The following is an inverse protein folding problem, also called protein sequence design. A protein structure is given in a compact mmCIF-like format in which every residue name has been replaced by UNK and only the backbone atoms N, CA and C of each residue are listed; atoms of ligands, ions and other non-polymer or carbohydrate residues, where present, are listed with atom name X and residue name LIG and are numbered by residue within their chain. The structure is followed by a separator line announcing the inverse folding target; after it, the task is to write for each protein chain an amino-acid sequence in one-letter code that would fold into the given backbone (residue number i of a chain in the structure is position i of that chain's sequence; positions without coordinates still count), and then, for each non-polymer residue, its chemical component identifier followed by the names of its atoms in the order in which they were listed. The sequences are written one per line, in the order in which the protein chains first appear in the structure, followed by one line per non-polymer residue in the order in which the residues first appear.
data_IF_887979633838
#
_entry.id   IF_887979633838
#
_cell.length_a   1.000
_cell.length_b   1.000
_cell.length_c   1.000
_cell.angle_alpha   90.00
_cell.angle_beta   90.00
_cell.angle_gamma   90.00
#
_symmetry.space_group_name_H-M   'P 1'
#
loop_
_entity.id
_entity.type
_entity.pdbx_description
1 polymer ?
#
# COMPACT_ATOMS: atom_id res chain seq x y z
N UNK A 1 13.68 36.49 -4.02
CA UNK A 1 13.77 34.49 -3.38
C UNK A 1 13.04 33.93 -2.53
N UNK A 2 12.84 34.93 -1.43
CA UNK A 2 12.31 34.34 -0.47
C UNK A 2 10.60 33.80 -0.69
N UNK A 3 9.90 34.55 -1.20
CA UNK A 3 8.43 34.64 -1.37
C UNK A 3 7.74 33.40 -2.42
N UNK A 4 9.20 32.37 -3.18
CA UNK A 4 8.87 31.40 -3.69
C UNK A 4 9.43 30.03 -3.03
N UNK A 5 10.18 30.18 -1.86
CA UNK A 5 10.22 29.24 -1.17
C UNK A 5 8.83 29.16 -0.16
N UNK A 6 8.26 29.92 -0.23
CA UNK A 6 6.72 30.28 0.83
C UNK A 6 6.05 29.30 0.23
N UNK A 7 5.79 29.43 -1.02
CA UNK A 7 5.20 29.26 -2.15
C UNK A 7 5.05 27.09 -2.16
N UNK A 8 6.16 26.73 -2.40
CA UNK A 8 6.77 25.69 -2.76
C UNK A 8 6.81 24.74 -1.03
N UNK A 9 6.76 25.63 0.01
CA UNK A 9 6.12 24.91 1.58
C UNK A 9 5.15 24.85 1.82
N UNK A 10 3.91 25.63 0.81
CA UNK A 10 2.91 25.58 1.21
C UNK A 10 1.73 24.06 0.29
N UNK A 11 2.76 24.04 -0.96
CA UNK A 11 2.40 22.68 -1.36
C UNK A 11 2.45 21.57 -0.80
N UNK A 12 4.35 21.55 -0.08
CA UNK A 12 4.62 20.59 0.63
C UNK A 12 3.36 19.93 1.64
N UNK A 13 2.81 20.98 2.51
CA UNK A 13 2.00 20.93 3.58
C UNK A 13 0.68 19.97 3.16
N UNK A 14 0.05 19.99 1.73
CA UNK A 14 -1.44 19.44 1.32
C UNK A 14 -0.91 18.09 1.14
N UNK A 15 0.03 17.42 0.87
CA UNK A 15 0.30 15.86 1.52
C UNK A 15 0.16 15.07 2.68
N UNK A 16 0.05 16.07 3.51
CA UNK A 16 0.07 15.53 4.91
C UNK A 16 -1.68 15.20 5.46
N UNK A 17 -2.62 15.89 4.43
CA UNK A 17 -4.15 15.39 4.34
C UNK A 17 -4.55 15.04 3.58
N UNK A 18 -4.18 13.73 2.57
CA UNK A 18 -4.35 13.08 1.60
C UNK A 18 -4.37 11.74 2.10
N UNK A 19 -3.81 11.17 3.57
CA UNK A 19 -3.58 10.06 3.21
C UNK A 19 -4.97 9.31 3.36
N UNK A 20 -4.81 8.11 2.87
CA UNK A 20 -6.23 6.91 2.59
C UNK A 20 -6.03 5.92 3.92
N UNK A 21 -7.81 6.28 4.66
CA UNK A 21 -7.82 5.25 5.84
C UNK A 21 -8.27 3.57 5.30
N UNK A 22 -8.12 2.91 5.94
CA UNK A 22 -8.26 1.48 5.89
C UNK A 22 -8.20 0.77 7.16
N UNK A 23 -8.72 -0.22 7.64
CA UNK A 23 -8.76 -1.22 8.27
C UNK A 23 -8.37 -2.28 8.45
N UNK A 24 -8.33 -3.67 9.28
CA UNK A 24 -7.21 -4.70 9.48
C UNK A 24 -8.62 -5.99 8.76
N UNK A 25 -9.87 -4.71 8.63
CA UNK A 25 -10.86 -6.36 7.99
C UNK A 25 -10.89 -6.17 6.04
N UNK A 26 -10.55 -4.79 5.95
CA UNK A 26 -9.86 -4.87 4.22
C UNK A 26 -8.93 -5.24 3.80
N UNK A 27 -7.65 -4.88 5.09
CA UNK A 27 -6.62 -5.97 4.51
C UNK A 27 -6.27 -7.41 4.80
N UNK A 28 -7.33 -7.64 5.25
CA UNK A 28 -7.61 -9.20 5.07
C UNK A 28 -7.75 -9.89 3.78
N UNK A 29 -7.46 -9.26 2.53
CA UNK A 29 -8.17 -9.73 1.23
C UNK A 29 -7.23 -10.16 0.67
N UNK A 30 -6.31 -11.48 1.36
CA UNK A 30 -4.83 -12.12 0.75
C UNK A 30 -5.43 -13.58 0.83
N UNK A 31 -4.91 -13.58 -0.39
CA UNK A 31 -5.35 -15.06 -1.14
C UNK A 31 -4.31 -16.29 -1.21
N UNK A 32 -4.15 -17.15 -1.42
CA UNK A 32 -3.12 -18.08 -1.73
C UNK A 32 -3.37 -19.31 -2.98
N UNK A 33 -2.44 -19.33 -3.70
CA UNK A 33 -2.26 -20.27 -4.84
C UNK A 33 -1.10 -20.85 -4.51
N UNK A 34 -0.85 -22.23 -5.21
CA UNK A 34 0.20 -23.29 -5.22
C UNK A 34 0.60 -22.78 -6.43
N UNK A 35 1.92 -23.01 -6.18
CA UNK A 35 3.10 -22.85 -6.82
C UNK A 35 4.25 -23.67 -6.55
N UNK A 36 4.46 -24.26 -8.09
CA UNK A 36 6.01 -24.88 -8.09
C UNK A 36 6.59 -24.06 -8.33
N UNK A 37 7.86 -24.33 -7.11
CA UNK A 37 9.28 -23.65 -7.39
C UNK A 37 10.26 -24.92 -7.89
N UNK A 38 10.90 -25.24 -8.78
CA UNK A 38 11.99 -25.55 -9.20
C UNK A 38 13.29 -25.90 -8.87
N UNK A 39 13.49 -25.01 -7.76
CA UNK A 39 14.70 -24.41 -6.77
C UNK A 39 14.79 -25.66 -5.60
N UNK A 40 13.91 -26.20 -5.42
CA UNK A 40 13.47 -26.95 -4.20
C UNK A 40 12.68 -27.97 -4.37
N UNK A 41 11.91 -28.80 -5.70
CA UNK A 41 11.33 -29.17 -6.25
C UNK A 41 9.89 -29.24 -5.32
N UNK A 42 9.49 -28.11 -5.48
CA UNK A 42 8.00 -28.75 -3.96
C UNK A 42 7.13 -27.37 -4.80
N UNK A 43 5.82 -27.87 -4.23
CA UNK A 43 4.78 -27.07 -4.19
C UNK A 43 4.87 -25.33 -3.05
N UNK A 44 4.88 -24.44 -3.24
CA UNK A 44 4.58 -23.45 -1.98
C UNK A 44 3.36 -22.71 -2.40
N UNK A 45 2.65 -22.31 -1.09
CA UNK A 45 1.28 -21.10 -1.14
C UNK A 45 1.72 -19.51 -1.30
N UNK A 46 2.05 -19.74 -2.23
CA UNK A 46 1.98 -18.38 -2.43
C UNK A 46 0.76 -16.99 -2.43
N UNK A 47 1.14 -15.62 -1.83
CA UNK A 47 0.00 -15.17 -1.40
C UNK A 47 -0.19 -14.09 -2.73
N UNK A 48 -1.76 -13.87 -2.80
CA UNK A 48 -2.09 -12.67 -3.91
C UNK A 48 -2.52 -12.12 -3.28
N UNK A 49 -2.87 -10.63 -3.07
CA UNK A 49 -3.90 -9.74 -2.98
C UNK A 49 -4.76 -9.38 -3.54
N UNK A 50 -6.16 -9.04 -3.19
CA UNK A 50 -7.30 -8.93 -3.82
C UNK A 50 -7.30 -7.68 -4.40
N UNK A 51 -8.05 -6.88 -5.18
CA UNK A 51 -7.70 -5.46 -5.92
C UNK A 51 -8.16 -4.56 -4.76
N UNK A 52 -8.94 -4.72 -3.92
CA UNK A 52 -9.12 -3.15 -3.06
C UNK A 52 -7.35 -3.21 -2.27
N UNK A 53 -6.46 -4.32 -1.65
CA UNK A 53 -5.22 -4.25 -0.97
C UNK A 53 -4.18 -4.11 -2.28
N UNK A 54 -4.48 -4.82 -3.62
CA UNK A 54 -3.42 -4.45 -4.51
C UNK A 54 -3.27 -2.79 -5.10
N UNK A 55 -4.44 -1.85 -4.67
CA UNK A 55 -4.55 -0.69 -5.03
C UNK A 55 -4.06 0.18 -3.96
N UNK A 56 -3.29 -0.39 -3.10
CA UNK A 56 -3.26 0.34 -2.10
C UNK A 56 -1.48 0.33 -2.30
N UNK A 57 -0.67 -0.81 -3.00
CA UNK A 57 0.44 -0.79 -3.76
C UNK A 57 1.19 0.67 -3.36
N UNK A 58 2.07 0.86 -2.62
CA UNK A 58 3.11 2.08 -2.98
C UNK A 58 2.13 3.13 -2.63
N UNK A 59 1.09 2.79 -1.30
CA UNK A 59 0.36 4.38 -1.18
C UNK A 59 0.50 4.53 0.35
N UNK A 60 0.73 5.24 0.73
CA UNK A 60 0.59 5.89 2.45
C UNK A 60 -0.84 5.98 2.87
N UNK A 61 -0.86 4.59 3.91
CA UNK A 61 -2.35 4.52 4.59
C UNK A 61 -2.09 4.92 5.68
N UNK A 62 -3.15 4.92 6.98
CA UNK A 62 -3.63 5.15 7.91
C UNK A 62 -4.39 3.68 8.53
N UNK A 63 -3.74 3.09 9.00
CA UNK A 63 -4.87 1.84 9.57
C UNK A 63 -5.28 2.37 10.50
N UNK A 64 -6.75 2.00 10.90
CA UNK A 64 -7.87 2.37 11.79
C UNK A 64 -8.38 0.86 12.56
N UNK A 65 -8.61 0.81 13.80
CA UNK A 65 -8.97 -0.44 13.89
C UNK A 65 -8.85 -1.78 15.30
#
# INVERSE_FOLDING_TARGET
MNKFFGIIFLFLSTSIFSQIKTDWLELRDVHYKSQYSEEYDSYFQVPFFGKNIEALDNKEVTITG
#
